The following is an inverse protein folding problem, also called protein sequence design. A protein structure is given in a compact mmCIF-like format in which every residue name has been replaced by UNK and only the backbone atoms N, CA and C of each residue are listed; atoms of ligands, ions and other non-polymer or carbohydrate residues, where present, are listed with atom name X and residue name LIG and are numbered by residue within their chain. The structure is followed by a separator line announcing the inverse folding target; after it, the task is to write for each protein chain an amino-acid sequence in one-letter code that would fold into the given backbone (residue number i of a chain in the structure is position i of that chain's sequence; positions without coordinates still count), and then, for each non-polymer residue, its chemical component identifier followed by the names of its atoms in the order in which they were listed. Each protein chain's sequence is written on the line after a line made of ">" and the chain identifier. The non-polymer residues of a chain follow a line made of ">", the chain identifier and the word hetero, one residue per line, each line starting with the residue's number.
data_IF_265501688666
#
_entry.id   IF_265501688666
#
_cell.length_a   1.000
_cell.length_b   1.000
_cell.length_c   1.000
_cell.angle_alpha   90.00
_cell.angle_beta   90.00
_cell.angle_gamma   90.00
#
_symmetry.space_group_name_H-M   'P 1'
#
loop_
_entity.id
_entity.type
_entity.pdbx_description
1 polymer ?
#
# COMPACT_ATOMS: atom_id res chain seq x y z
N UNK A 1 54.98 14.82 12.35
CA UNK A 1 53.12 14.33 13.07
C UNK A 1 52.11 13.31 12.80
N UNK A 2 51.61 12.36 13.45
CA UNK A 2 50.97 11.44 12.90
C UNK A 2 49.45 12.08 12.79
N UNK A 3 48.66 11.54 11.63
CA UNK A 3 47.35 11.81 11.60
C UNK A 3 46.49 10.86 12.51
N UNK A 4 46.26 11.67 13.20
CA UNK A 4 44.69 10.95 13.88
C UNK A 4 43.78 10.15 13.04
N UNK A 5 43.34 9.20 13.52
CA UNK A 5 42.51 7.85 12.71
C UNK A 5 41.14 8.27 13.42
N UNK A 6 39.33 9.10 12.93
CA UNK A 6 38.59 8.76 13.76
C UNK A 6 38.35 7.40 13.52
N UNK A 7 38.04 6.78 14.83
CA UNK A 7 36.98 5.45 15.00
C UNK A 7 35.31 5.93 14.41
N UNK A 8 34.70 5.43 13.41
CA UNK A 8 33.49 5.78 13.73
C UNK A 8 32.54 4.67 14.25
N UNK A 9 32.05 4.99 15.33
CA UNK A 9 31.11 3.91 16.24
C UNK A 9 30.31 3.21 15.47
N UNK A 10 29.98 2.51 15.49
CA UNK A 10 28.37 1.54 14.63
C UNK A 10 27.48 2.21 15.94
N UNK A 11 26.45 3.15 14.76
CA UNK A 11 25.30 3.03 15.04
C UNK A 11 24.15 2.15 15.19
N UNK A 12 23.99 1.85 16.68
CA UNK A 12 22.55 1.25 16.82
C UNK A 12 21.31 0.87 15.76
N UNK A 13 20.64 0.14 15.02
CA UNK A 13 19.67 0.35 14.94
C UNK A 13 18.43 0.97 15.27
N UNK A 14 18.18 2.17 14.78
CA UNK A 14 17.05 2.54 15.57
C UNK A 14 16.23 1.68 14.84
N UNK A 15 14.79 2.05 16.24
CA UNK A 15 13.32 1.40 16.15
C UNK A 15 13.08 1.84 15.08
N UNK A 16 12.01 1.37 14.15
CA UNK A 16 11.33 2.03 13.03
C UNK A 16 10.56 2.77 13.79
N UNK A 17 9.85 4.06 13.09
CA UNK A 17 9.19 5.04 13.25
C UNK A 17 7.75 4.35 13.17
N UNK A 18 6.89 4.78 14.52
CA UNK A 18 5.38 4.61 14.61
C UNK A 18 4.57 4.24 13.36
N UNK A 19 3.98 3.10 12.70
CA UNK A 19 3.52 3.30 11.53
C UNK A 19 2.51 4.50 11.80
N UNK A 20 2.65 5.50 11.07
CA UNK A 20 1.60 6.37 10.90
C UNK A 20 0.61 6.08 10.23
N UNK A 21 -1.08 5.71 9.99
CA UNK A 21 -1.62 5.59 9.06
C UNK A 21 -2.01 7.05 7.99
N UNK A 22 -2.25 6.78 7.13
CA UNK A 22 -2.91 7.89 6.06
C UNK A 22 -4.03 8.96 7.07
N UNK A 23 -3.84 10.08 7.12
CA UNK A 23 -4.77 10.86 8.17
C UNK A 23 -6.15 10.46 6.98
N UNK A 24 -6.44 10.59 6.27
CA UNK A 24 -7.44 10.32 5.37
C UNK A 24 -8.28 9.15 5.87
N UNK A 25 -7.65 8.30 6.12
CA UNK A 25 -8.44 6.77 6.94
C UNK A 25 -8.71 6.89 8.73
N UNK A 26 -8.73 8.22 9.19
CA UNK A 26 -9.01 8.32 10.45
C UNK A 26 -10.04 9.45 10.12
N UNK A 27 -9.89 10.38 9.49
CA UNK A 27 -10.78 11.69 9.45
C UNK A 27 -12.69 11.73 9.43
N UNK A 28 -13.06 10.40 9.50
CA UNK A 28 -14.60 10.08 9.32
C UNK A 28 -15.29 10.43 8.02
N UNK A 29 -14.35 11.04 7.26
CA UNK A 29 -15.31 11.40 5.15
C UNK A 29 -15.01 9.88 5.08
N UNK A 30 -15.93 10.30 4.05
CA UNK A 30 -16.15 8.90 2.82
C UNK A 30 -14.87 8.55 2.59
N UNK A 31 -14.85 7.54 2.16
CA UNK A 31 -13.79 6.39 1.74
C UNK A 31 -14.03 6.07 0.39
N UNK A 32 -13.37 5.72 -0.70
CA UNK A 32 -13.08 4.83 -1.79
C UNK A 32 -13.94 3.65 -1.02
N UNK A 33 -14.49 2.97 -2.16
CA UNK A 33 -15.20 1.47 -1.75
C UNK A 33 -13.76 0.77 -1.98
N UNK A 34 -13.25 0.73 -2.91
CA UNK A 34 -11.75 -0.19 -3.17
C UNK A 34 -10.40 0.99 -3.23
N UNK A 35 -9.64 0.53 -2.85
CA UNK A 35 -8.37 1.06 -3.58
C UNK A 35 -7.46 0.23 -4.58
N UNK A 36 -7.08 0.63 -4.95
CA UNK A 36 -6.07 -0.34 -6.36
C UNK A 36 -5.03 0.25 -6.78
N UNK A 37 -3.84 -1.05 -6.60
CA UNK A 37 -2.53 -0.31 -6.73
C UNK A 37 -1.68 -0.91 -8.18
N UNK A 38 -1.15 -0.11 -8.46
CA UNK A 38 -0.11 -1.19 -9.92
C UNK A 38 0.86 -1.77 -8.30
N UNK A 39 1.71 -2.51 -9.12
CA UNK A 39 2.89 -2.63 -8.20
C UNK A 39 4.40 -2.35 -8.57
N UNK A 40 4.71 -2.31 -9.85
CA UNK A 40 6.20 -2.05 -10.10
C UNK A 40 6.49 -0.48 -10.36
N UNK A 41 7.25 -0.14 -9.43
CA UNK A 41 7.52 1.28 -8.87
C UNK A 41 6.59 1.83 -8.09
N UNK A 42 5.44 1.47 -7.87
CA UNK A 42 4.29 1.44 -7.21
C UNK A 42 4.36 1.02 -5.58
N UNK A 43 4.05 0.08 -5.67
CA UNK A 43 4.08 -0.77 -4.25
C UNK A 43 5.89 -0.98 -3.72
N UNK A 44 6.75 -1.15 -5.40
CA UNK A 44 8.22 -1.30 -4.52
C UNK A 44 9.12 -0.85 -5.91
N UNK A 45 10.48 -0.29 -5.28
CA UNK A 45 11.19 0.66 -6.64
C UNK A 45 11.59 -0.33 -7.52
N UNK A 46 11.09 -1.03 -7.85
CA UNK A 46 11.72 -1.92 -9.27
C UNK A 46 10.65 -2.85 -9.99
N UNK A 47 11.05 -3.25 -11.09
CA UNK A 47 10.55 -3.96 -12.27
C UNK A 47 10.35 -5.61 -11.92
N UNK A 48 9.85 -6.22 -11.54
CA UNK A 48 9.49 -7.40 -10.92
C UNK A 48 9.94 -8.51 -12.14
N UNK A 49 9.84 -8.71 -13.13
CA UNK A 49 10.12 -9.07 -14.59
C UNK A 49 11.60 -9.01 -15.24
N UNK A 50 11.92 -7.64 -14.36
CA UNK A 50 13.89 -7.37 -15.18
C UNK A 50 14.54 -7.20 -14.26
N UNK A 51 14.08 -6.70 -13.13
CA UNK A 51 15.55 -6.49 -12.03
C UNK A 51 15.52 -7.84 -11.06
N UNK A 52 14.10 -8.88 -10.71
CA UNK A 52 14.24 -10.04 -9.78
C UNK A 52 14.70 -11.18 -10.43
N UNK A 53 16.01 -11.99 -10.24
CA UNK A 53 16.05 -13.24 -10.24
C UNK A 53 15.56 -14.71 -9.70
N UNK A 54 14.72 -15.02 -10.25
CA UNK A 54 13.95 -15.87 -9.77
C UNK A 54 14.82 -17.48 -9.68
N UNK A 55 14.21 -18.44 -8.51
CA UNK A 55 13.32 -18.28 -7.56
C UNK A 55 14.23 -17.06 -6.31
N UNK A 56 12.67 -16.50 -5.76
CA UNK A 56 12.66 -15.87 -4.31
C UNK A 56 12.47 -16.77 -3.16
N UNK A 57 12.94 -15.94 -2.29
CA UNK A 57 12.93 -16.38 -0.85
C UNK A 57 12.71 -14.97 0.02
N UNK A 58 12.26 -15.62 1.43
CA UNK A 58 12.21 -15.01 2.60
C UNK A 58 13.72 -14.70 2.75
N UNK A 59 13.86 -13.74 2.86
CA UNK A 59 15.21 -13.03 3.90
C UNK A 59 15.03 -13.37 5.07
N UNK A 60 14.47 -13.14 6.17
CA UNK A 60 13.71 -13.36 7.53
C UNK A 60 12.73 -14.64 7.50
N UNK A 61 13.16 -15.71 8.68
CA UNK A 61 12.05 -16.88 8.15
C UNK A 61 11.02 -16.67 9.22
N UNK A 62 9.53 -17.42 8.94
CA UNK A 62 8.55 -17.14 9.68
C UNK A 62 9.05 -17.94 11.17
N UNK A 63 8.38 -17.47 12.29
CA UNK A 63 6.85 -16.30 12.46
C UNK A 63 7.43 -15.14 12.28
N UNK A 64 8.86 -14.52 12.29
CA UNK A 64 9.29 -13.12 11.98
C UNK A 64 8.75 -12.18 11.02
N UNK A 65 8.62 -11.13 11.15
CA UNK A 65 8.06 -9.99 10.31
C UNK A 65 9.38 -9.80 9.37
N UNK A 66 9.17 -10.35 7.59
CA UNK A 66 9.84 -10.27 6.66
C UNK A 66 9.58 -9.28 5.72
N UNK A 67 10.28 -8.36 5.70
CA UNK A 67 10.21 -6.94 5.12
C UNK A 67 10.88 -7.30 3.85
N UNK A 68 11.83 -8.24 3.48
CA UNK A 68 12.86 -8.23 1.85
C UNK A 68 12.63 -10.07 1.50
N UNK A 69 12.87 -9.68 0.25
CA UNK A 69 12.80 -11.11 -0.64
C UNK A 69 14.19 -11.41 -1.08
N UNK A 70 14.77 -12.22 -0.65
CA UNK A 70 16.48 -12.24 -1.52
C UNK A 70 15.93 -13.16 -2.84
N UNK A 71 16.45 -12.91 -4.00
CA UNK A 71 16.49 -13.77 -4.92
C UNK A 71 17.57 -14.88 -5.32
N UNK A 72 17.73 -15.29 -6.47
CA UNK A 72 18.14 -16.35 -6.55
C UNK A 72 20.10 -16.07 -6.38
N UNK A 73 20.41 -14.80 -6.22
CA UNK A 73 21.78 -14.36 -6.18
C UNK A 73 22.02 -13.83 -4.94
N UNK A 74 21.05 -13.62 -4.20
CA UNK A 74 21.21 -13.07 -2.55
C UNK A 74 20.77 -11.40 -3.36
N UNK A 75 20.75 -10.78 -3.84
CA UNK A 75 19.87 -9.73 -3.80
C UNK A 75 18.65 -9.05 -3.37
N UNK A 76 17.98 -7.98 -2.48
CA UNK A 76 17.25 -7.75 -1.72
C UNK A 76 16.20 -6.84 -1.90
N UNK A 77 14.70 -7.31 -2.49
CA UNK A 77 13.99 -6.82 -2.60
C UNK A 77 12.76 -6.88 -2.02
N UNK A 78 11.85 -5.29 -1.56
CA UNK A 78 11.03 -5.21 -0.75
C UNK A 78 10.49 -3.93 -1.24
N UNK A 79 9.15 -3.51 -0.11
CA UNK A 79 8.34 -2.34 -0.67
C UNK A 79 9.13 -1.19 -0.22
N UNK A 80 8.36 0.06 -0.94
CA UNK A 80 8.65 1.43 -0.08
C UNK A 80 8.55 1.07 1.48
N UNK A 81 8.76 2.23 1.86
CA UNK A 81 8.79 2.00 3.50
C UNK A 81 7.45 1.99 4.00
N UNK A 82 6.50 3.15 3.62
CA UNK A 82 5.13 3.46 4.14
C UNK A 82 4.23 2.06 3.50
N UNK A 83 4.26 1.28 2.60
CA UNK A 83 3.47 0.58 2.36
C UNK A 83 2.98 -0.52 3.13
N UNK A 84 4.01 -1.22 3.96
CA UNK A 84 2.82 -1.96 5.28
C UNK A 84 2.38 -1.47 5.90
N UNK A 85 2.37 0.34 6.63
CA UNK A 85 1.64 0.65 7.35
C UNK A 85 0.35 1.26 6.31
N UNK A 86 0.21 1.50 5.37
CA UNK A 86 -0.89 1.73 4.44
C UNK A 86 -1.66 0.81 4.85
N UNK A 87 -0.99 -0.90 4.31
CA UNK A 87 -1.49 -1.91 4.03
C UNK A 87 -2.53 -2.15 4.92
N UNK A 88 -1.38 -2.24 6.53
CA UNK A 88 -2.22 -2.46 8.10
C UNK A 88 -3.34 -1.55 7.74
N UNK A 89 -3.09 -0.67 8.07
CA UNK A 89 -4.16 0.67 8.39
C UNK A 89 -5.29 0.56 7.81
N UNK A 90 -4.99 0.15 6.10
CA UNK A 90 -6.47 0.18 5.38
C UNK A 90 -6.97 -0.89 5.84
N UNK A 91 -6.33 -2.23 6.03
CA UNK A 91 -7.45 -3.20 6.86
C UNK A 91 -8.20 -3.36 7.80
N UNK A 92 -7.02 -3.06 8.48
CA UNK A 92 -7.72 -2.36 10.04
C UNK A 92 -9.02 -1.43 10.15
N UNK A 93 -9.32 -0.82 9.02
CA UNK A 93 -10.57 0.09 8.56
C UNK A 93 -11.77 -0.46 7.70
N UNK A 94 -11.39 -1.73 7.23
CA UNK A 94 -11.82 -2.34 6.31
C UNK A 94 -11.84 -1.42 5.02
N UNK A 95 -10.73 -1.14 4.29
CA UNK A 95 -10.45 -0.82 3.42
C UNK A 95 -10.41 -1.75 2.14
N UNK A 96 -11.36 -1.66 1.71
CA UNK A 96 -11.04 -3.38 0.60
C UNK A 96 -9.69 -2.38 -0.54
N UNK A 97 -8.98 -3.48 -0.66
CA UNK A 97 -7.54 -3.26 -1.61
C UNK A 97 -7.38 -4.46 -2.54
N UNK A 98 -6.93 -3.87 -4.06
CA UNK A 98 -6.89 -5.00 -5.32
C UNK A 98 -5.53 -4.63 -5.57
N UNK A 99 -5.18 -5.40 -6.60
CA UNK A 99 -3.54 -5.06 -7.62
C UNK A 99 -4.31 -4.97 -9.09
N UNK A 100 -3.69 -4.13 -9.94
CA UNK A 100 -3.72 -4.06 -11.36
C UNK A 100 -2.70 -3.73 -11.55
N UNK A 101 -2.25 -5.06 -12.44
CA UNK A 101 -0.64 -5.01 -12.89
C UNK A 101 0.13 -5.89 -14.06
N UNK A 102 0.94 -5.22 -14.97
CA UNK A 102 1.01 -4.98 -16.42
C UNK A 102 2.31 -6.19 -16.30
N UNK A 103 2.94 -6.67 -15.20
CA UNK A 103 3.63 -7.61 -15.48
C UNK A 103 4.23 -8.97 -16.38
N UNK A 104 5.12 -9.01 -16.86
CA UNK A 104 5.40 -10.15 -17.46
C UNK A 104 5.85 -11.70 -16.94
N UNK A 105 5.49 -11.20 -16.01
CA UNK A 105 6.24 -12.56 -14.49
C UNK A 105 5.00 -12.42 -13.59
N UNK A 106 3.90 -12.56 -13.79
CA UNK A 106 2.83 -12.63 -13.02
C UNK A 106 2.88 -13.84 -11.88
N UNK A 107 3.72 -15.00 -11.82
CA UNK A 107 3.94 -15.44 -10.78
C UNK A 107 5.62 -15.53 -9.81
N UNK A 108 6.06 -14.88 -10.40
CA UNK A 108 6.99 -14.31 -10.07
C UNK A 108 6.61 -13.08 -8.60
N UNK A 109 5.75 -11.93 -9.19
CA UNK A 109 5.09 -10.88 -8.59
C UNK A 109 4.16 -11.74 -7.12
N UNK A 110 3.51 -12.61 -7.77
CA UNK A 110 2.85 -13.47 -6.95
C UNK A 110 4.05 -14.39 -5.24
N UNK A 111 4.74 -14.19 -5.63
CA UNK A 111 5.44 -15.36 -4.56
C UNK A 111 6.47 -13.85 -3.96
N UNK A 112 6.61 -13.01 -4.74
CA UNK A 112 6.91 -11.79 -4.26
C UNK A 112 6.03 -11.52 -2.91
N UNK A 113 4.71 -11.04 -3.13
CA UNK A 113 3.84 -11.25 -2.26
C UNK A 113 3.24 -11.45 -1.27
N UNK A 114 3.71 -13.01 -1.48
CA UNK A 114 3.67 -14.04 -0.62
C UNK A 114 4.62 -14.74 0.49
N UNK A 115 5.97 -13.74 0.45
CA UNK A 115 7.02 -14.06 0.95
C UNK A 115 6.97 -12.37 1.71
N UNK A 116 6.63 -11.31 1.12
CA UNK A 116 6.58 -10.18 1.97
C UNK A 116 5.69 -10.37 3.59
N UNK A 117 5.84 -9.88 4.08
CA UNK A 117 4.59 -9.41 5.49
C UNK A 117 4.84 -7.93 5.91
N UNK A 118 3.26 -8.29 6.24
CA UNK A 118 2.58 -6.69 6.81
C UNK A 118 2.71 -6.60 8.53
N UNK A 119 2.66 -6.04 9.10
CA UNK A 119 2.78 -5.89 10.61
C UNK A 119 1.38 -6.14 10.62
N UNK A 120 0.51 -6.69 11.79
CA UNK A 120 -0.74 -6.91 12.51
C UNK A 120 -0.42 -5.87 13.07
N UNK A 121 -1.27 -5.03 13.69
CA UNK A 121 -1.75 -4.14 14.89
C UNK A 121 -3.23 -4.48 15.81
N UNK A 122 -2.86 -6.06 15.49
CA UNK A 122 -4.08 -6.68 16.40
C UNK A 122 -3.28 -6.12 18.02
N UNK A 123 -4.52 -4.83 18.32
CA UNK A 123 -4.32 -4.27 19.47
C UNK A 123 -4.71 -5.50 20.74
N UNK A 124 -4.52 -6.90 20.75
CA UNK A 124 -4.38 -8.22 21.83
C UNK A 124 -3.67 -7.61 22.78
N UNK A 125 -4.44 -7.38 24.23
CA UNK A 125 -3.26 -7.08 25.25
C UNK A 125 -1.78 -7.82 25.74
N UNK A 126 -1.21 -8.47 24.79
CA UNK A 126 -0.27 -9.36 24.82
C UNK A 126 0.45 -8.72 23.75
N UNK A 127 1.49 -7.86 23.30
CA UNK A 127 2.41 -7.02 22.46
C UNK A 127 3.15 -8.09 21.82
N UNK A 128 3.36 -9.83 22.30
CA UNK A 128 4.04 -10.54 21.86
C UNK A 128 3.79 -11.79 20.67
N UNK A 129 2.46 -11.53 20.45
CA UNK A 129 1.76 -12.81 19.57
C UNK A 129 1.30 -12.16 18.31
N UNK A 130 1.35 -11.23 18.00
CA UNK A 130 0.63 -10.62 16.94
C UNK A 130 1.54 -10.93 15.40
N UNK A 131 1.06 -12.07 14.52
CA UNK A 131 1.70 -12.61 13.31
C UNK A 131 1.43 -11.74 12.44
N UNK A 132 3.09 -11.51 12.09
CA UNK A 132 2.53 -10.44 10.18
C UNK A 132 1.96 -11.42 9.67
N UNK A 133 0.96 -10.33 8.84
CA UNK A 133 0.16 -11.13 7.93
C UNK A 133 0.83 -11.07 6.26
N UNK A 134 0.70 -12.01 5.33
CA UNK A 134 1.12 -12.12 3.82
C UNK A 134 0.69 -10.77 3.43
N UNK A 135 1.33 -10.02 2.76
CA UNK A 135 1.06 -9.49 1.69
C UNK A 135 -0.16 -9.18 0.83
N UNK A 136 0.54 -10.67 0.15
CA UNK A 136 -0.85 -11.06 -0.91
C UNK A 136 -2.12 -10.99 -0.44
N UNK A 137 -2.58 -11.62 1.09
CA UNK A 137 -3.89 -11.46 1.82
C UNK A 137 -4.66 -10.39 1.78
N UNK A 138 -3.60 -9.10 1.90
CA UNK A 138 -4.59 -7.90 1.86
C UNK A 138 -5.42 -7.41 0.50
N UNK A 139 -4.88 -8.14 -0.44
CA UNK A 139 -5.08 -7.91 -1.98
C UNK A 139 -6.83 -8.86 -1.85
N UNK A 140 -7.52 -8.35 -2.74
CA UNK A 140 -8.65 -9.23 -2.99
C UNK A 140 -8.69 -8.94 -5.00
N UNK A 141 -9.47 -9.98 -5.24
CA UNK A 141 -9.67 -10.19 -6.66
C UNK A 141 -8.46 -9.54 -7.57
N UNK A 142 -6.93 -9.89 -7.35
CA UNK A 142 -5.96 -9.24 -7.92
C UNK A 142 -5.47 -9.50 -9.42
N UNK A 143 -5.29 -8.63 -9.80
CA UNK A 143 -5.20 -8.82 -11.50
C UNK A 143 -3.85 -8.32 -12.00
N UNK A 144 -2.60 -9.79 -11.64
CA UNK A 144 -1.86 -9.67 -12.44
C UNK A 144 -1.59 -10.73 -13.46
N UNK A 145 -1.02 -9.57 -14.62
CA UNK A 145 -1.03 -10.20 -15.92
C UNK A 145 -0.65 -9.29 -16.97
N UNK A 146 0.04 -9.13 -18.10
CA UNK A 146 0.06 -8.87 -19.32
C UNK A 146 -1.38 -7.73 -19.79
N UNK A 147 -1.54 -6.72 -20.27
CA UNK A 147 -3.16 -6.75 -20.67
C UNK A 147 -3.22 -4.89 -20.22
N UNK A 148 -4.55 -4.40 -20.84
CA UNK A 148 -4.92 -2.64 -20.52
C UNK A 148 -5.21 -2.80 -19.06
N UNK A 149 -5.09 -1.82 -18.75
CA UNK A 149 -5.58 -1.26 -17.22
C UNK A 149 -7.01 -1.36 -17.07
N UNK A 150 -7.77 -1.04 -18.24
CA UNK A 150 -9.33 -0.99 -18.32
C UNK A 150 -10.03 -2.07 -18.15
N UNK A 151 -8.95 -3.65 -18.97
CA UNK A 151 -9.37 -4.84 -18.79
C UNK A 151 -9.15 -5.25 -17.33
N UNK A 152 -8.20 -5.02 -16.72
CA UNK A 152 -7.80 -5.25 -14.84
C UNK A 152 -9.01 -4.93 -14.68
N UNK A 153 -9.51 -3.84 -14.33
CA UNK A 153 -10.46 -2.92 -13.53
C UNK A 153 -11.90 -3.47 -14.11
N UNK A 154 -12.65 -3.85 -15.20
CA UNK A 154 -13.56 -4.49 -15.67
C UNK A 154 -13.75 -6.27 -14.81
N UNK A 155 -12.02 -6.68 -14.65
CA UNK A 155 -12.30 -8.05 -13.85
C UNK A 155 -12.42 -7.60 -12.36
N UNK A 156 -11.77 -6.46 -11.96
CA UNK A 156 -11.92 -6.54 -10.48
C UNK A 156 -13.57 -6.29 -10.25
N UNK A 157 -14.18 -5.24 -11.04
CA UNK A 157 -15.57 -5.19 -10.83
C UNK A 157 -16.53 -6.12 -11.15
N UNK A 158 -16.26 -6.81 -12.24
CA UNK A 158 -16.98 -8.05 -12.34
C UNK A 158 -17.01 -9.32 -10.95
N UNK A 159 -16.05 -9.41 -10.45
CA UNK A 159 -15.12 -10.29 -9.19
C UNK A 159 -15.75 -9.84 -8.00
N UNK A 160 -16.11 -8.33 -7.55
CA UNK A 160 -16.60 -7.96 -6.55
C UNK A 160 -18.13 -7.93 -6.89
N UNK A 161 -18.76 -7.97 -8.48
CA UNK A 161 -20.43 -8.23 -8.27
C UNK A 161 -20.46 -9.52 -8.11
N UNK A 162 -20.01 -10.89 -8.43
CA UNK A 162 -19.98 -11.95 -8.16
C UNK A 162 -19.58 -12.22 -6.89
N UNK A 163 -18.85 -11.39 -6.12
CA UNK A 163 -18.92 -11.62 -4.55
C UNK A 163 -20.17 -11.25 -3.55
N UNK A 164 -21.38 -10.44 -4.42
CA UNK A 164 -22.25 -9.89 -3.83
C UNK A 164 -22.12 -8.53 -3.61
N UNK A 165 -21.27 -7.66 -3.95
CA UNK A 165 -20.96 -6.53 -3.47
C UNK A 165 -20.41 -5.31 -4.63
N UNK A 166 -21.03 -5.49 -5.78
CA UNK A 166 -20.76 -4.33 -6.77
C UNK A 166 -20.04 -3.19 -6.60
N UNK A 167 -18.94 -3.17 -7.39
CA UNK A 167 -18.46 -1.72 -6.79
C UNK A 167 -18.02 -0.70 -8.20
N UNK A 168 -19.25 0.10 -8.26
CA UNK A 168 -19.16 1.49 -9.38
C UNK A 168 -17.66 1.89 -9.61
N UNK A 169 -17.37 2.13 -10.80
CA UNK A 169 -16.24 2.37 -11.43
C UNK A 169 -15.89 4.14 -10.72
N UNK A 170 -16.41 5.01 -10.40
CA UNK A 170 -16.50 6.32 -9.75
C UNK A 170 -15.94 5.93 -8.18
N UNK A 171 -16.46 4.65 -7.62
CA UNK A 171 -16.12 4.73 -6.08
C UNK A 171 -14.63 3.62 -5.51
N UNK A 172 -13.83 3.41 -7.55
CA UNK A 172 -12.47 3.11 -7.39
C UNK A 172 -11.51 4.00 -7.11
N UNK A 173 -10.31 4.18 -6.38
CA UNK A 173 -9.26 5.35 -6.51
C UNK A 173 -8.10 4.40 -6.59
N UNK A 174 -7.29 4.84 -7.79
CA UNK A 174 -5.98 4.08 -8.46
C UNK A 174 -4.97 4.46 -8.37
N UNK A 175 -3.75 3.78 -7.86
CA UNK A 175 -2.79 4.51 -7.96
C UNK A 175 -1.91 3.57 -9.19
N UNK A 176 -0.50 4.36 -9.61
CA UNK A 176 0.00 4.34 -10.84
C UNK A 176 1.54 5.12 -11.01
N UNK A 177 2.48 4.73 -11.41
CA UNK A 177 4.02 5.39 -11.41
C UNK A 177 3.44 5.76 -13.02
N UNK A 178 2.76 5.45 -13.59
CA UNK A 178 2.72 5.28 -15.28
C UNK A 178 1.62 6.31 -15.85
N UNK A 179 1.90 7.52 -15.89
CA UNK A 179 0.80 8.52 -16.63
C UNK A 179 0.02 7.93 -18.14
N UNK A 180 0.21 6.55 -18.39
CA UNK A 180 -0.33 6.16 -19.91
C UNK A 180 -1.82 5.38 -19.34
N UNK A 181 -1.37 5.24 -18.49
CA UNK A 181 -2.74 4.32 -17.36
C UNK A 181 -3.88 5.00 -17.20
N UNK A 182 -3.88 6.47 -16.88
CA UNK A 182 -4.54 7.31 -16.92
C UNK A 182 -5.81 7.10 -17.52
N UNK A 183 -5.83 6.34 -18.46
CA UNK A 183 -6.95 5.87 -19.51
C UNK A 183 -8.31 5.34 -18.96
N UNK A 184 -8.05 5.18 -17.77
CA UNK A 184 -9.28 4.06 -16.99
C UNK A 184 -10.48 5.11 -15.96
N UNK A 185 -9.56 6.59 -15.74
CA UNK A 185 -10.11 7.53 -15.35
C UNK A 185 -11.32 8.22 -16.76
N UNK A 186 -10.57 8.24 -17.65
CA UNK A 186 -11.14 9.01 -18.65
C UNK A 186 -12.09 7.43 -19.44
N UNK A 187 -12.25 6.73 -19.35
CA UNK A 187 -12.68 5.50 -19.89
C UNK A 187 -13.52 5.36 -19.14
N UNK A 188 -13.41 4.68 -18.07
CA UNK A 188 -14.26 3.94 -16.66
C UNK A 188 -14.89 4.82 -16.15
N UNK A 189 -14.52 6.21 -15.45
CA UNK A 189 -14.61 7.00 -14.45
C UNK A 189 -14.01 6.80 -13.01
N UNK A 190 -12.95 5.81 -13.27
CA UNK A 190 -11.76 5.53 -11.45
C UNK A 190 -11.66 6.86 -11.44
N UNK A 191 -11.09 6.51 -9.84
CA UNK A 191 -9.86 7.96 -9.74
C UNK A 191 -8.59 7.71 -10.22
N UNK A 192 -8.14 7.94 -10.81
CA UNK A 192 -6.59 8.05 -11.24
C UNK A 192 -5.37 9.15 -10.25
N UNK A 193 -4.51 8.36 -9.58
CA UNK A 193 -3.84 9.17 -8.77
C UNK A 193 -2.63 8.49 -9.41
N UNK A 194 -1.47 9.65 -9.85
CA UNK A 194 -0.50 9.41 -10.37
C UNK A 194 0.78 9.33 -9.71
N UNK A 195 1.33 8.07 -8.73
CA UNK A 195 3.01 8.36 -8.13
C UNK A 195 4.09 7.74 -9.16
N UNK A 196 4.90 9.13 -9.28
CA UNK A 196 6.00 8.70 -9.88
C UNK A 196 6.95 8.11 -8.92
N UNK A 197 7.47 8.46 -7.79
CA UNK A 197 8.01 8.11 -6.81
C UNK A 197 7.75 7.18 -5.97
N UNK A 198 6.79 5.98 -6.42
CA UNK A 198 5.92 4.96 -5.18
C UNK A 198 4.94 5.76 -4.47
N UNK A 199 4.20 5.24 -3.83
CA UNK A 199 3.44 5.30 -2.99
C UNK A 199 3.69 5.66 -1.67
N UNK A 200 3.29 6.79 -1.21
CA UNK A 200 3.60 7.10 0.64
C UNK A 200 2.52 7.57 1.30
N UNK A 201 2.09 8.18 2.31
CA UNK A 201 0.91 7.86 2.76
C UNK A 201 0.46 9.42 2.36
N UNK A 202 1.49 10.15 2.19
CA UNK A 202 1.12 11.57 1.61
C UNK A 202 0.19 11.29 0.42
N UNK A 203 0.62 10.60 -0.47
CA UNK A 203 0.57 9.74 -1.73
C UNK A 203 -1.33 9.53 -1.75
N UNK A 204 -1.24 8.47 -0.70
CA UNK A 204 -2.81 7.91 -0.27
C UNK A 204 -3.34 9.06 -0.06
N UNK A 205 -3.05 10.33 0.88
CA UNK A 205 -3.94 10.76 1.59
C UNK A 205 -4.38 11.95 0.19
N UNK A 206 -3.38 12.56 -0.80
CA UNK A 206 -3.88 12.83 -2.01
C UNK A 206 -5.06 12.97 -3.11
N UNK A 207 -4.32 11.09 -2.89
CA UNK A 207 -5.44 10.24 -4.25
C UNK A 207 -6.88 10.61 -3.27
N UNK A 208 -7.14 10.05 -2.24
CA UNK A 208 -8.32 10.17 -1.41
C UNK A 208 -9.20 11.09 -1.50
N UNK A 209 -8.32 12.25 -1.17
CA UNK A 209 -8.74 14.39 -1.48
C UNK A 209 -8.88 13.88 -2.92
N UNK A 210 -8.75 13.95 -4.03
CA UNK A 210 -9.19 14.08 -5.46
C UNK A 210 -10.24 13.17 -5.64
N UNK A 211 -10.48 12.05 -5.02
CA UNK A 211 -11.50 10.72 -5.09
C UNK A 211 -12.65 11.81 -4.90
N UNK A 212 -12.33 12.35 -3.09
CA UNK A 212 -13.42 13.02 -2.24
C UNK A 212 -13.70 14.29 -3.14
N UNK A 213 -13.33 15.04 -3.90
CA UNK A 213 -13.16 16.38 -4.29
C UNK A 213 -14.14 15.95 -5.80
N UNK A 214 -14.13 14.98 -6.76
CA UNK A 214 -15.14 14.88 -7.48
C UNK A 214 -16.32 14.47 -7.04
N UNK A 215 -16.93 14.15 -5.89
CA UNK A 215 -17.75 13.91 -5.36
C UNK A 215 -18.12 15.34 -4.41
N UNK A 216 -17.69 16.12 -4.59
CA UNK A 216 -17.98 17.67 -3.96
C UNK A 216 -17.60 17.88 -2.83
N UNK A 217 -16.52 16.88 -2.09
CA UNK A 217 -16.03 16.67 -0.42
C UNK A 217 -14.49 17.54 -0.71
N UNK A 218 -15.08 18.20 0.47
CA UNK A 218 -13.82 19.53 0.40
C UNK A 218 -13.16 19.38 1.98
N UNK A 219 -12.32 19.96 2.57
CA UNK A 219 -11.51 19.88 3.69
C UNK A 219 -12.46 20.53 4.80
N UNK A 220 -13.59 21.47 4.39
CA UNK A 220 -14.63 22.45 4.71
C UNK A 220 -15.29 21.23 5.45
N UNK A 221 -15.84 20.30 5.23
CA UNK A 221 -16.39 18.92 5.40
C UNK A 221 -15.81 18.04 6.83
N UNK A 222 -14.63 18.11 7.17
CA UNK A 222 -14.04 17.92 7.98
C UNK A 222 -14.27 17.90 9.52
N UNK A 223 -14.66 17.03 10.90
CA UNK A 223 -15.80 17.60 11.30
C UNK A 223 -14.60 18.69 12.51
N UNK A 224 -14.97 19.50 13.29
CA UNK A 224 -14.69 20.59 13.80
C UNK A 224 -13.94 19.66 14.87
N UNK A 225 -12.56 19.87 14.82
CA UNK A 225 -11.94 19.24 16.44
C UNK A 225 -12.54 19.96 17.29
N UNK A 226 -13.16 19.01 18.19
CA UNK A 226 -13.17 19.54 19.36
C UNK A 226 -12.16 19.94 20.69
N UNK A 227 -12.71 21.44 20.63
CA UNK A 227 -11.32 21.62 21.59
C UNK A 227 -12.16 21.12 22.88
N UNK A 228 -11.89 20.21 23.63
CA UNK A 228 -12.07 20.01 25.28
C UNK A 228 -11.04 21.35 25.51
N UNK A 229 -11.30 22.33 25.74
CA UNK A 229 -10.53 23.11 27.15
C UNK A 229 -11.38 22.98 28.07
N UNK A 230 -10.82 21.90 28.81
CA UNK A 230 -11.40 21.96 30.51
C UNK A 230 -11.24 22.92 31.16
N UNK A 231 -12.10 23.88 31.52
CA UNK A 231 -11.81 25.06 32.26
C UNK A 231 -11.66 24.45 33.85
N UNK A 232 -10.42 24.56 34.43
CA UNK A 232 -10.08 24.20 35.75
C UNK A 232 -10.60 25.44 36.14
N UNK A 233 -11.69 25.55 36.67
CA UNK A 233 -12.45 26.48 37.99
C UNK A 233 -12.39 25.48 38.79
N UNK A 234 -11.72 24.94 40.06
CA UNK A 234 -11.79 24.83 41.34
C UNK A 234 -10.67 24.92 42.47
#
# INVERSE_FOLDING_TARGET
>A
MPRSKSKSQPQDPQPPPPISAPSTFTDSLPLPTIIVFDLDYTLWPFWVDTHVSAPVKPATPPPAHNTRMLDRWGESFGFYSDIPGILASGHERGITMSLASRTHAPDLARDMLRGLTVPSNSAATDSSKAKPLRAIDFFVHAQIYPGTKTTHFKRIQAATEKAGSEVPFEDMLFFDDEGRNRNVETELGVTFWLVPHGVTKDEVDNGVWEWRKRRGITRKDLPAKESHAAELEG
#
